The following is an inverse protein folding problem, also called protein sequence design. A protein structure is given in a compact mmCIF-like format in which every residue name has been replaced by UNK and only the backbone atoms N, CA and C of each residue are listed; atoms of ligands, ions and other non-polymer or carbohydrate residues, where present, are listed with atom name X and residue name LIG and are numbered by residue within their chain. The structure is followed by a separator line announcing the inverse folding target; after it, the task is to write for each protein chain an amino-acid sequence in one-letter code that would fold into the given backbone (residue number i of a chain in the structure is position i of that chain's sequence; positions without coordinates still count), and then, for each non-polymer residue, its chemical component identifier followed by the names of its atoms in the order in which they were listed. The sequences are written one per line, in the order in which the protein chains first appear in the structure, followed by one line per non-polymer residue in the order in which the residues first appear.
data_IF_145905493485
#
_entry.id   IF_145905493485
#
_cell.length_a   1.000
_cell.length_b   1.000
_cell.length_c   1.000
_cell.angle_alpha   90.00
_cell.angle_beta   90.00
_cell.angle_gamma   90.00
#
_symmetry.space_group_name_H-M   'P 1'
#
loop_
_entity.id
_entity.type
_entity.pdbx_description
1 polymer ?
#
# COMPACT_ATOMS: atom_id res chain seq x y z
N UNK A 1 -29.66 16.62 -17.79
CA UNK A 1 -28.40 15.39 -17.83
C UNK A 1 -27.86 15.47 -16.07
N UNK A 2 -28.24 14.74 -15.62
CA UNK A 2 -27.65 13.96 -14.29
C UNK A 2 -26.43 13.67 -14.64
N UNK A 3 -25.09 14.51 -13.48
CA UNK A 3 -23.75 14.23 -13.83
C UNK A 3 -23.64 13.28 -13.14
N UNK A 4 -23.45 11.55 -13.65
CA UNK A 4 -22.91 10.43 -12.47
C UNK A 4 -21.76 10.57 -11.73
N UNK A 5 -21.81 10.99 -10.17
CA UNK A 5 -21.30 11.19 -9.51
C UNK A 5 -20.35 9.79 -9.51
N UNK A 6 -18.81 9.98 -9.92
CA UNK A 6 -18.10 8.70 -9.64
C UNK A 6 -18.44 7.90 -8.44
N UNK A 7 -18.54 6.86 -8.79
CA UNK A 7 -18.57 6.05 -7.56
C UNK A 7 -17.54 5.48 -6.51
N UNK A 8 -17.18 5.58 -5.54
CA UNK A 8 -15.96 6.15 -4.75
C UNK A 8 -15.35 4.82 -4.15
N UNK A 9 -14.08 5.10 -4.73
CA UNK A 9 -12.90 3.77 -4.40
C UNK A 9 -12.40 3.60 -3.22
N UNK A 10 -12.76 1.96 -2.76
CA UNK A 10 -12.65 1.46 -1.45
C UNK A 10 -11.67 2.02 -0.72
N UNK A 11 -11.82 2.46 0.67
CA UNK A 11 -10.66 3.22 1.93
C UNK A 11 -9.77 2.23 2.04
N UNK A 12 -8.58 3.04 1.93
CA UNK A 12 -7.12 1.98 2.92
C UNK A 12 -7.49 2.71 4.13
N UNK A 13 -8.49 2.93 4.49
CA UNK A 13 -8.79 3.47 6.37
C UNK A 13 -9.84 3.27 6.35
N UNK A 14 -10.61 3.89 7.83
CA UNK A 14 -12.03 3.76 7.63
C UNK A 14 -12.72 2.47 8.62
N UNK A 15 -13.72 1.80 8.23
CA UNK A 15 -14.75 0.93 8.74
C UNK A 15 -13.42 -0.78 9.41
N UNK A 16 -14.07 -1.77 9.78
CA UNK A 16 -13.73 -3.05 9.97
C UNK A 16 -13.13 -3.43 8.79
N UNK A 17 -11.91 -4.03 8.29
CA UNK A 17 -11.67 -5.04 7.61
C UNK A 17 -12.47 -6.37 7.15
N UNK A 18 -13.44 -6.78 6.19
CA UNK A 18 -14.44 -8.03 6.40
C UNK A 18 -13.34 -8.90 5.55
N UNK A 19 -13.27 -7.86 4.16
CA UNK A 19 -12.58 -9.10 3.16
C UNK A 19 -11.40 -8.20 2.64
N UNK A 20 -10.38 -9.63 2.45
CA UNK A 20 -9.28 -8.91 1.50
C UNK A 20 -8.90 -10.19 0.43
N UNK A 21 -8.17 -9.61 -0.39
CA UNK A 21 -7.33 -10.85 -1.61
C UNK A 21 -5.67 -10.76 -1.14
N UNK A 22 -5.35 -12.00 -2.00
CA UNK A 22 -3.82 -11.83 -1.61
C UNK A 22 -3.79 -12.83 -2.95
N UNK A 23 -2.37 -12.69 -3.60
CA UNK A 23 -1.98 -13.28 -4.71
C UNK A 23 -1.13 -14.53 -4.54
N UNK A 24 -0.78 -15.57 -5.11
CA UNK A 24 0.85 -16.32 -4.24
C UNK A 24 0.90 -16.90 -6.01
N UNK A 25 1.74 -16.38 -6.49
CA UNK A 25 2.42 -17.03 -7.65
C UNK A 25 2.79 -18.53 -7.52
N UNK A 26 2.86 -19.17 -8.55
CA UNK A 26 2.89 -20.85 -8.76
C UNK A 26 4.76 -20.91 -8.01
N UNK A 27 5.55 -19.99 -8.52
CA UNK A 27 6.90 -19.76 -8.35
C UNK A 27 7.56 -20.52 -6.65
N UNK A 28 6.19 -19.83 -5.55
CA UNK A 28 6.18 -20.02 -4.38
C UNK A 28 6.26 -21.29 -3.88
N UNK A 29 5.39 -21.92 -4.42
CA UNK A 29 4.95 -23.40 -4.14
C UNK A 29 5.84 -24.44 -4.72
N UNK A 30 6.90 -24.15 -5.93
CA UNK A 30 8.34 -24.86 -6.24
C UNK A 30 9.62 -25.34 -4.44
N UNK A 31 9.77 -26.15 -4.84
CA UNK A 31 10.88 -26.76 -3.52
C UNK A 31 12.40 -25.61 -4.10
N UNK A 32 12.57 -24.90 -3.09
CA UNK A 32 13.37 -24.05 -2.97
C UNK A 32 14.06 -25.02 -2.35
N UNK A 33 15.27 -25.20 -3.72
CA UNK A 33 16.49 -26.45 -3.07
C UNK A 33 17.47 -26.05 -2.40
N UNK A 34 18.03 -26.60 -1.59
CA UNK A 34 19.07 -26.49 -0.52
C UNK A 34 19.65 -25.78 -0.27
N UNK A 35 19.74 -24.48 0.47
CA UNK A 35 20.28 -23.35 0.76
C UNK A 35 19.44 -22.26 0.24
N UNK A 36 18.58 -22.36 0.20
CA UNK A 36 17.47 -20.40 -0.13
C UNK A 36 17.60 -20.55 1.45
N UNK A 37 17.53 -19.02 1.70
CA UNK A 37 17.60 -18.27 2.58
C UNK A 37 16.07 -17.63 3.00
N UNK A 38 14.68 -17.99 1.98
CA UNK A 38 13.90 -17.06 1.86
C UNK A 38 13.05 -17.66 1.68
N UNK A 39 11.78 -17.54 2.13
CA UNK A 39 10.51 -18.40 1.98
C UNK A 39 9.42 -17.13 2.07
N UNK A 40 8.99 -16.88 0.70
CA UNK A 40 8.07 -16.34 0.44
C UNK A 40 6.58 -16.34 1.16
N UNK A 41 6.43 -17.69 1.23
CA UNK A 41 4.55 -18.26 2.11
C UNK A 41 5.19 -17.62 3.19
N UNK A 42 5.92 -17.30 4.18
CA UNK A 42 6.31 -17.46 5.62
C UNK A 42 5.27 -16.09 5.67
N UNK A 43 5.73 -14.74 5.64
CA UNK A 43 4.77 -13.54 5.91
C UNK A 43 3.42 -13.93 5.48
N UNK A 44 3.12 -14.29 4.28
CA UNK A 44 1.40 -14.05 4.47
C UNK A 44 0.99 -15.44 5.17
N UNK A 45 1.68 -16.44 5.35
CA UNK A 45 1.12 -17.01 6.66
C UNK A 45 1.39 -16.73 7.98
N UNK A 46 2.21 -15.93 8.61
CA UNK A 46 1.95 -15.59 9.26
C UNK A 46 1.20 -14.05 9.85
N UNK A 47 0.58 -13.43 8.59
CA UNK A 47 -0.40 -12.26 8.06
C UNK A 47 -2.00 -13.12 8.92
N UNK A 48 -2.66 -14.35 8.15
CA UNK A 48 -3.22 -15.19 8.24
C UNK A 48 -3.46 -15.77 9.65
N UNK A 49 -2.31 -15.87 9.91
CA UNK A 49 -2.03 -16.53 12.01
C UNK A 49 -2.53 -14.88 13.10
N UNK A 50 -2.81 -14.22 12.24
CA UNK A 50 -2.65 -12.59 13.10
C UNK A 50 -4.43 -12.25 12.45
N UNK A 51 -5.18 -12.42 11.50
CA UNK A 51 -6.53 -12.01 11.32
C UNK A 51 -7.40 -12.19 11.74
N UNK A 52 -8.37 -11.51 12.51
CA UNK A 52 -9.45 -12.50 13.10
C UNK A 52 -10.27 -12.81 12.39
N UNK A 53 -11.20 -13.98 13.11
CA UNK A 53 -12.01 -14.63 12.88
C UNK A 53 -13.12 -14.69 11.56
N UNK A 54 -13.44 -12.95 12.01
CA UNK A 54 -14.58 -13.01 11.52
C UNK A 54 -13.80 -12.13 9.38
N UNK A 55 -12.32 -11.91 9.60
CA UNK A 55 -11.97 -11.93 8.25
C UNK A 55 -12.11 -12.79 7.16
N UNK A 56 -12.88 -12.67 5.98
CA UNK A 56 -12.47 -13.52 5.09
C UNK A 56 -11.52 -13.17 4.34
N UNK A 57 -11.01 -14.28 3.28
CA UNK A 57 -9.30 -13.87 2.79
C UNK A 57 -9.64 -14.75 1.71
N UNK A 58 -9.64 -13.92 0.42
CA UNK A 58 -9.54 -15.05 -1.02
C UNK A 58 -8.21 -14.94 -1.22
N UNK A 59 -7.35 -16.35 -1.35
CA UNK A 59 -6.05 -16.54 -1.44
C UNK A 59 -6.15 -17.24 -3.17
N UNK A 60 -5.85 -16.27 -4.06
CA UNK A 60 -5.23 -16.33 -5.70
C UNK A 60 -4.39 -17.21 -5.46
N UNK A 61 -4.43 -18.46 -6.11
CA UNK A 61 -3.64 -19.43 -6.87
C UNK A 61 -3.87 -19.69 -8.39
N UNK A 62 -2.42 -20.42 -9.09
CA UNK A 62 -2.78 -21.15 -10.34
C UNK A 62 -3.43 -22.39 -9.57
N UNK A 63 -4.20 -22.64 -10.79
CA UNK A 63 -5.08 -24.26 -10.87
C UNK A 63 -3.80 -25.07 -10.52
N UNK A 64 -2.57 -25.23 -11.37
CA UNK A 64 -1.82 -26.32 -10.47
C UNK A 64 -1.11 -26.19 -9.49
N UNK A 65 -0.99 -25.43 -8.55
CA UNK A 65 -0.89 -25.48 -7.44
C UNK A 65 -1.93 -25.52 -6.29
N UNK A 66 -3.22 -25.40 -7.05
CA UNK A 66 -4.06 -25.83 -5.72
C UNK A 66 -4.31 -26.51 -4.52
N UNK A 67 -3.72 -28.00 -4.81
CA UNK A 67 -3.19 -28.89 -3.85
C UNK A 67 -2.00 -28.50 -2.91
N UNK A 68 -0.64 -27.96 -3.30
CA UNK A 68 0.21 -27.13 -2.65
C UNK A 68 -0.03 -26.03 -1.56
N UNK A 69 -0.91 -25.27 -2.50
CA UNK A 69 -1.81 -24.79 -1.42
C UNK A 69 -2.56 -24.70 -0.41
N UNK A 70 -3.71 -25.68 -0.48
CA UNK A 70 -4.34 -26.61 -0.05
C UNK A 70 -3.29 -27.38 1.29
N UNK A 71 -2.55 -27.71 1.22
CA UNK A 71 -1.20 -28.62 2.29
C UNK A 71 -0.58 -27.79 2.60
N UNK A 72 0.07 -26.16 1.87
CA UNK A 72 0.44 -25.23 3.00
C UNK A 72 -0.29 -24.74 3.96
N UNK A 73 -1.67 -24.57 3.82
CA UNK A 73 -2.99 -23.62 4.29
C UNK A 73 -3.09 -24.69 5.89
N UNK A 74 -2.93 -26.35 5.41
CA UNK A 74 -3.38 -27.20 6.42
C UNK A 74 -2.52 -27.08 7.39
N UNK A 75 -1.10 -26.70 7.26
CA UNK A 75 -0.07 -26.70 8.02
C UNK A 75 -0.19 -25.70 8.91
N UNK A 76 -1.33 -24.59 8.87
CA UNK A 76 -1.24 -23.29 9.95
C UNK A 76 -2.74 -23.17 10.27
N UNK A 77 -2.66 -22.73 12.03
CA UNK A 77 -3.71 -22.56 12.36
C UNK A 77 -3.93 -21.55 12.06
N UNK A 78 -4.87 -20.97 11.13
CA UNK A 78 -5.20 -20.06 11.07
C UNK A 78 -6.89 -19.79 11.61
N UNK A 79 -7.20 -18.69 11.96
CA UNK A 79 -8.29 -18.38 12.58
C UNK A 79 -9.24 -17.75 11.75
N UNK A 80 -8.69 -16.94 10.46
CA UNK A 80 -9.90 -15.79 9.94
C UNK A 80 -10.36 -17.05 8.73
N UNK A 81 -11.26 -17.01 7.80
CA UNK A 81 -12.18 -17.78 6.64
C UNK A 81 -10.88 -17.73 5.59
N UNK A 82 -10.64 -18.84 5.54
CA UNK A 82 -9.66 -18.44 4.18
C UNK A 82 -10.62 -19.56 2.81
N UNK A 83 -10.88 -19.14 1.84
CA UNK A 83 -10.72 -19.49 0.58
C UNK A 83 -9.93 -19.42 -0.64
N UNK A 84 -9.90 -20.58 -1.47
CA UNK A 84 -8.72 -20.52 -2.17
C UNK A 84 -9.73 -20.15 -3.69
N UNK A 85 -9.24 -19.40 -4.64
CA UNK A 85 -9.81 -19.04 -5.74
C UNK A 85 -8.74 -19.61 -6.61
N UNK A 86 -8.94 -20.05 -7.67
CA UNK A 86 -7.94 -20.47 -8.96
C UNK A 86 -8.53 -19.90 -9.85
N UNK A 87 -7.51 -19.25 -10.80
CA UNK A 87 -7.91 -18.79 -12.19
C UNK A 87 -8.10 -19.79 -12.69
N UNK A 88 -9.18 -19.76 -14.16
CA UNK A 88 -8.77 -21.04 -15.46
C UNK A 88 -7.83 -20.33 -16.01
N UNK A 89 -7.42 -21.44 -16.72
CA UNK A 89 -6.65 -21.43 -18.14
C UNK A 89 -6.82 -20.74 -18.89
N UNK A 90 -5.95 -19.89 -19.64
CA UNK A 90 -4.36 -19.57 -19.64
C UNK A 90 -3.89 -18.41 -18.42
N UNK A 91 -4.93 -18.17 -17.36
CA UNK A 91 -5.27 -17.24 -16.66
C UNK A 91 -4.22 -17.67 -15.35
N UNK A 92 -2.53 -17.22 -15.08
CA UNK A 92 -2.07 -17.31 -13.97
C UNK A 92 -1.59 -15.72 -12.94
N UNK A 93 -1.38 -16.01 -11.90
CA UNK A 93 -0.84 -15.47 -10.88
C UNK A 93 0.39 -14.47 -11.31
N UNK A 94 0.74 -13.65 -11.50
CA UNK A 94 1.97 -13.07 -12.22
C UNK A 94 2.60 -12.61 -10.82
N UNK A 95 2.19 -11.99 -9.79
CA UNK A 95 3.15 -11.54 -8.83
C UNK A 95 2.42 -11.34 -7.47
N UNK A 96 2.96 -11.37 -6.46
CA UNK A 96 1.91 -11.31 -4.85
C UNK A 96 1.35 -10.06 -4.72
N UNK A 97 1.89 -8.91 -5.79
CA UNK A 97 1.40 -7.42 -5.33
C UNK A 97 0.33 -7.12 -5.83
N UNK A 98 -1.10 -7.97 -5.37
CA UNK A 98 -2.49 -7.85 -5.56
C UNK A 98 -2.98 -6.16 -5.82
N UNK A 99 -2.48 -5.25 -5.08
CA UNK A 99 -2.67 -4.06 -4.55
C UNK A 99 -2.79 -3.36 -5.97
N UNK A 100 -1.70 -3.72 -6.96
CA UNK A 100 -1.90 -3.52 -8.24
C UNK A 100 -2.59 -3.71 -9.62
N UNK A 101 -3.11 -5.22 -9.24
CA UNK A 101 -3.64 -5.51 -9.89
C UNK A 101 -4.78 -5.39 -10.50
N UNK A 102 -5.49 -4.46 -9.60
CA UNK A 102 -7.18 -3.89 -10.21
C UNK A 102 -7.74 -3.36 -8.66
N UNK A 103 -8.74 -2.23 -8.87
CA UNK A 103 -9.32 -1.19 -7.89
C UNK A 103 -10.59 -2.05 -7.28
N UNK A 104 -10.89 -1.23 -6.53
CA UNK A 104 -12.48 -2.02 -5.67
C UNK A 104 -12.93 -0.24 -5.45
N UNK A 105 -14.25 -0.17 -5.99
CA UNK A 105 -15.11 0.97 -5.90
C UNK A 105 -16.54 0.26 -5.39
N UNK A 106 -17.51 1.37 -4.54
CA UNK A 106 -19.18 0.61 -3.71
C UNK A 106 -19.60 1.60 -4.90
N UNK A 107 -20.17 0.63 -5.52
CA UNK A 107 -21.59 0.97 -6.55
C UNK A 107 -22.46 2.00 -5.79
N UNK A 108 -23.09 2.76 -6.69
CA UNK A 108 -23.74 3.92 -5.95
C UNK A 108 -25.29 3.04 -5.84
N UNK A 109 -25.84 2.13 -6.63
CA UNK A 109 -26.89 1.16 -6.89
C UNK A 109 -27.74 0.47 -6.09
N UNK A 110 -26.39 -0.30 -5.37
CA UNK A 110 -26.64 -1.27 -4.75
C UNK A 110 -25.65 -1.61 -3.00
N UNK A 111 -24.91 -0.57 -2.98
CA UNK A 111 -23.42 -0.28 -2.07
C UNK A 111 -22.66 -1.82 -2.05
N UNK A 112 -22.48 -2.59 -3.37
CA UNK A 112 -22.07 -4.06 -3.16
C UNK A 112 -20.64 -3.12 -4.03
N UNK A 113 -19.35 -4.15 -3.95
CA UNK A 113 -18.21 -3.60 -4.58
C UNK A 113 -18.08 -3.75 -6.15
N UNK A 114 -17.09 -3.17 -6.69
CA UNK A 114 -17.06 -3.64 -8.17
C UNK A 114 -15.70 -3.79 -8.20
N UNK A 115 -15.09 -4.46 -9.26
CA UNK A 115 -13.77 -4.38 -9.60
C UNK A 115 -13.82 -3.79 -10.84
N UNK A 116 -12.45 -2.75 -10.95
CA UNK A 116 -12.04 -2.05 -11.80
C UNK A 116 -10.52 -1.99 -12.25
N UNK A 117 -10.22 -2.44 -13.18
CA UNK A 117 -9.27 -2.88 -14.43
C UNK A 117 -8.70 -2.35 -15.21
N UNK A 118 -7.76 -2.21 -15.52
CA UNK A 118 -7.12 -1.25 -17.01
C UNK A 118 -7.63 -1.87 -18.49
N UNK A 119 -8.18 -3.41 -18.46
CA UNK A 119 -8.39 -3.87 -19.29
C UNK A 119 -8.88 -5.07 -18.78
N UNK A 120 -9.04 -6.58 -19.67
CA UNK A 120 -9.89 -7.78 -19.13
C UNK A 120 -8.89 -8.31 -18.37
N UNK A 121 -9.23 -8.78 -16.95
CA UNK A 121 -8.53 -9.24 -15.86
C UNK A 121 -8.29 -10.62 -15.57
N UNK A 122 -8.21 -11.64 -15.72
CA UNK A 122 -8.90 -13.02 -15.11
C UNK A 122 -8.87 -13.05 -13.65
N UNK A 123 -8.00 -12.18 -13.09
CA UNK A 123 -7.68 -12.27 -11.58
C UNK A 123 -9.06 -11.52 -11.10
N UNK A 124 -9.56 -10.30 -11.63
CA UNK A 124 -10.68 -9.33 -11.23
C UNK A 124 -12.33 -10.89 -11.56
N UNK A 125 -12.02 -11.30 -12.96
CA UNK A 125 -13.11 -12.19 -13.33
C UNK A 125 -13.16 -13.07 -11.87
N UNK A 126 -12.24 -14.24 -11.81
CA UNK A 126 -12.32 -14.98 -10.98
C UNK A 126 -12.88 -14.61 -9.53
N UNK A 127 -12.28 -13.46 -9.03
CA UNK A 127 -13.00 -13.02 -7.65
C UNK A 127 -14.32 -12.42 -8.05
N UNK A 128 -14.53 -11.44 -9.66
CA UNK A 128 -15.96 -11.54 -9.20
C UNK A 128 -16.89 -12.64 -9.36
N UNK A 129 -16.53 -13.67 -10.14
CA UNK A 129 -17.51 -14.58 -9.86
C UNK A 129 -17.92 -15.34 -8.35
N UNK A 130 -16.87 -15.45 -8.00
CA UNK A 130 -16.75 -15.71 -6.58
C UNK A 130 -17.00 -15.21 -5.82
N UNK A 131 -17.59 -13.96 -5.73
CA UNK A 131 -18.51 -12.92 -4.55
C UNK A 131 -19.56 -12.77 -5.43
N UNK A 132 -20.03 -13.26 -6.55
CA UNK A 132 -21.26 -12.41 -7.02
C UNK A 132 -21.56 -10.75 -7.36
N UNK A 133 -19.58 -10.47 -7.39
CA UNK A 133 -19.68 -8.89 -8.14
C UNK A 133 -19.62 -8.69 -9.25
N UNK A 134 -19.36 -7.22 -9.74
CA UNK A 134 -19.35 -6.43 -11.40
C UNK A 134 -17.83 -6.68 -11.54
N UNK A 135 -17.70 -6.69 -12.50
CA UNK A 135 -16.08 -6.27 -12.89
C UNK A 135 -16.23 -4.66 -13.98
N UNK A 136 -15.61 -3.82 -14.21
CA UNK A 136 -15.79 -2.71 -14.83
C UNK A 136 -14.17 -2.74 -15.62
N UNK A 137 -13.73 -1.94 -17.13
CA UNK A 137 -12.97 -1.55 -17.26
C UNK A 137 -12.80 0.18 -17.54
N UNK A 138 -11.72 0.69 -17.07
CA UNK A 138 -11.03 2.01 -17.00
C UNK A 138 -10.21 2.23 -18.09
N UNK A 139 -9.94 3.34 -18.85
CA UNK A 139 -8.75 3.72 -19.35
C UNK A 139 -7.96 4.24 -18.54
N UNK A 140 -7.84 4.46 -17.27
CA UNK A 140 -7.07 4.75 -16.33
C UNK A 140 -5.76 3.47 -15.79
N UNK A 141 -5.19 4.01 -16.28
CA UNK A 141 -3.38 2.92 -15.64
C UNK A 141 -2.92 3.85 -14.28
N UNK A 142 -3.48 3.29 -13.47
CA UNK A 142 -2.82 3.56 -12.06
C UNK A 142 -2.57 2.68 -10.98
N UNK A 143 -1.29 2.09 -10.57
CA UNK A 143 -1.03 0.99 -9.40
C UNK A 143 -2.15 1.45 -8.51
N UNK A 144 -2.24 0.41 -7.45
CA UNK A 144 -2.85 0.86 -6.22
C UNK A 144 -2.05 1.10 -5.31
N UNK A 145 -0.83 0.98 -5.49
CA UNK A 145 0.36 1.08 -4.71
C UNK A 145 0.50 2.69 -4.76
N UNK A 146 0.77 2.88 -6.14
CA UNK A 146 1.09 4.22 -6.10
C UNK A 146 -0.09 5.64 -6.15
N UNK A 147 -1.25 5.08 -5.29
CA UNK A 147 -2.28 5.56 -4.73
C UNK A 147 -2.15 5.72 -3.47
N UNK A 148 -3.33 6.21 -2.65
CA UNK A 148 -3.60 5.89 -0.83
C UNK A 148 -4.72 6.66 -1.33
N UNK A 149 -6.21 6.00 -0.75
CA UNK A 149 -7.62 6.31 -0.17
C UNK A 149 -7.66 6.74 0.79
N UNK A 150 -7.98 7.81 1.17
CA UNK A 150 -8.14 8.97 2.61
C UNK A 150 -9.79 8.36 2.63
N UNK A 151 -10.24 9.08 3.99
CA UNK A 151 -11.34 9.00 4.49
C UNK A 151 -12.24 10.17 3.04
N UNK A 152 -11.60 11.01 2.79
CA UNK A 152 -12.44 12.62 2.00
C UNK A 152 -10.96 12.97 0.96
N UNK A 153 -10.27 12.27 0.97
CA UNK A 153 -8.48 12.66 0.07
C UNK A 153 -8.19 11.06 -0.49
N UNK A 154 -7.96 11.63 -2.07
CA UNK A 154 -6.40 10.65 -2.59
C UNK A 154 -5.41 10.98 -2.72
N UNK A 155 -4.11 10.47 -2.18
CA UNK A 155 -2.92 10.92 -2.08
C UNK A 155 -2.43 10.20 -3.65
N UNK A 156 -2.07 10.99 -4.42
CA UNK A 156 -1.27 9.84 -5.95
C UNK A 156 0.11 10.50 -6.21
N UNK A 157 0.77 9.18 -7.04
CA UNK A 157 2.31 9.22 -6.87
C UNK A 157 2.28 10.69 -7.99
N UNK A 158 3.44 11.56 -8.01
CA UNK A 158 3.32 12.21 -9.09
C UNK A 158 3.65 11.87 -10.49
N UNK A 159 4.15 10.87 -10.39
CA UNK A 159 4.50 9.80 -11.99
C UNK A 159 3.41 9.99 -12.62
N UNK A 160 2.32 9.02 -11.99
CA UNK A 160 0.67 8.71 -12.27
C UNK A 160 0.39 10.32 -12.95
N UNK A 161 0.67 11.15 -11.84
CA UNK A 161 -0.14 12.16 -12.53
C UNK A 161 0.31 13.22 -13.76
N UNK A 162 2.05 13.18 -13.95
CA UNK A 162 2.24 13.31 -15.24
C UNK A 162 2.17 12.70 -16.86
N UNK A 163 1.14 12.79 -17.42
CA UNK A 163 1.20 12.13 -18.86
C UNK A 163 2.97 11.79 -19.27
N UNK A 164 2.72 11.13 -20.36
CA UNK A 164 4.23 10.55 -20.74
C UNK A 164 5.02 11.40 -20.71
N UNK A 165 6.54 11.43 -21.57
CA UNK A 165 7.27 12.67 -21.21
C UNK A 165 7.32 13.65 -22.75
N UNK A 166 6.48 13.35 -23.32
CA UNK A 166 6.20 13.83 -24.78
C UNK A 166 5.10 15.28 -24.33
N UNK A 167 4.53 15.30 -22.85
CA UNK A 167 3.60 16.22 -22.64
C UNK A 167 4.39 17.66 -21.60
N UNK A 168 5.88 17.20 -21.87
CA UNK A 168 6.55 18.68 -20.86
C UNK A 168 6.93 19.62 -21.40
N UNK A 169 6.74 19.97 -22.83
CA UNK A 169 7.06 20.71 -23.31
C UNK A 169 6.21 22.05 -23.63
N UNK A 170 4.79 21.70 -23.58
CA UNK A 170 4.32 22.79 -23.90
C UNK A 170 3.11 22.92 -22.99
N UNK A 171 3.33 24.39 -22.25
CA UNK A 171 2.70 25.90 -22.01
C UNK A 171 2.06 25.12 -20.52
N UNK A 172 2.14 26.45 -19.34
CA UNK A 172 1.42 26.29 -18.01
C UNK A 172 -0.13 26.63 -18.09
N UNK A 173 -0.57 26.17 -17.11
CA UNK A 173 -2.03 26.18 -16.66
C UNK A 173 -2.84 25.50 -16.89
N UNK A 174 -2.92 24.31 -17.67
CA UNK A 174 -3.63 23.35 -17.67
C UNK A 174 -3.69 22.17 -17.29
N UNK A 175 -4.47 21.38 -16.45
CA UNK A 175 -4.86 20.10 -15.97
C UNK A 175 -4.09 19.37 -16.87
N UNK A 176 -3.30 18.34 -16.72
CA UNK A 176 -2.75 17.19 -17.61
C UNK A 176 -4.30 16.41 -17.64
N UNK A 177 -4.33 16.05 -19.37
CA UNK A 177 -5.42 15.20 -19.46
C UNK A 177 -5.55 13.54 -18.46
N UNK A 178 -4.48 13.29 -17.79
CA UNK A 178 -4.44 12.02 -16.96
C UNK A 178 -4.73 13.01 -15.27
N UNK A 179 -4.70 13.77 -15.03
CA UNK A 179 -4.75 14.29 -14.12
C UNK A 179 -6.09 14.24 -13.61
N UNK A 180 -6.78 14.74 -14.88
CA UNK A 180 -8.53 14.72 -15.01
C UNK A 180 -8.83 13.33 -14.91
N UNK A 181 -8.39 12.51 -16.04
CA UNK A 181 -8.94 11.76 -15.85
C UNK A 181 -8.77 10.21 -14.28
N UNK A 182 -7.53 10.77 -13.44
CA UNK A 182 -7.65 10.43 -12.24
C UNK A 182 -8.19 10.97 -11.50
N UNK A 183 -8.55 11.80 -11.73
CA UNK A 183 -10.23 12.73 -10.40
C UNK A 183 -10.85 12.31 -10.85
N UNK A 184 -11.32 11.80 -12.11
CA UNK A 184 -12.67 11.16 -12.69
C UNK A 184 -12.65 10.01 -12.09
N UNK A 185 -11.96 9.33 -11.67
CA UNK A 185 -12.16 7.90 -11.17
C UNK A 185 -12.69 7.98 -9.50
N UNK A 186 -12.61 9.17 -8.82
CA UNK A 186 -13.05 8.77 -7.62
C UNK A 186 -13.21 10.52 -7.10
N UNK A 187 -14.01 10.56 -6.46
CA UNK A 187 -15.21 12.03 -6.07
C UNK A 187 -13.97 12.51 -5.08
N UNK A 188 -13.32 12.23 -4.37
CA UNK A 188 -12.09 12.83 -3.56
C UNK A 188 -11.45 13.19 -3.79
N UNK A 189 -10.60 14.30 -3.51
CA UNK A 189 -9.89 15.49 -4.23
C UNK A 189 -8.52 14.84 -4.07
N UNK A 190 -7.96 14.97 -5.39
CA UNK A 190 -6.40 14.01 -5.77
C UNK A 190 -5.21 15.26 -4.90
N UNK A 191 -4.07 14.67 -4.21
CA UNK A 191 -3.25 15.46 -3.70
C UNK A 191 -1.95 14.49 -4.39
N UNK A 192 -0.86 15.28 -4.64
CA UNK A 192 0.68 14.62 -5.37
C UNK A 192 0.95 14.27 -4.56
N UNK A 193 1.84 12.96 -4.26
CA UNK A 193 3.26 12.77 -3.88
C UNK A 193 4.13 12.76 -4.69
N UNK A 194 5.07 13.35 -3.92
CA UNK A 194 6.47 13.81 -4.56
C UNK A 194 7.26 14.91 -3.94
N UNK A 195 8.36 15.05 -4.61
CA UNK A 195 9.41 16.25 -4.02
C UNK A 195 9.76 17.70 -5.64
N UNK A 196 10.28 18.43 -4.53
CA UNK A 196 10.99 19.61 -5.60
C UNK A 196 12.31 19.65 -5.71
N UNK A 197 13.31 19.46 -6.57
CA UNK A 197 14.29 19.29 -6.63
C UNK A 197 15.00 20.50 -5.81
N UNK A 198 14.72 21.51 -6.28
CA UNK A 198 15.01 22.58 -4.88
C UNK A 198 14.58 22.70 -3.32
N UNK A 199 13.79 21.83 -2.98
CA UNK A 199 13.56 21.07 -1.53
C UNK A 199 14.77 20.32 -1.19
N UNK A 200 15.66 19.52 -1.96
CA UNK A 200 16.87 18.65 -1.32
C UNK A 200 17.60 19.44 -0.98
N UNK A 201 17.87 20.65 -0.05
CA UNK A 201 18.81 21.18 0.25
C UNK A 201 18.70 20.89 1.80
N UNK A 202 20.16 21.22 2.81
CA UNK A 202 20.25 20.85 4.24
C UNK A 202 19.39 20.80 5.26
N UNK A 203 19.16 20.27 6.00
CA UNK A 203 19.47 19.88 7.85
C UNK A 203 18.48 21.12 8.15
N UNK A 204 17.33 21.58 7.74
CA UNK A 204 16.36 22.74 8.41
C UNK A 204 15.61 21.90 8.29
N UNK A 205 15.08 21.11 10.01
CA UNK A 205 14.11 20.54 10.22
C UNK A 205 13.08 21.12 9.73
N UNK A 206 12.26 20.08 8.55
CA UNK A 206 11.12 21.07 7.96
C UNK A 206 9.62 21.63 8.56
N UNK A 207 9.85 23.09 8.81
CA UNK A 207 8.78 23.46 9.41
C UNK A 207 7.36 22.86 8.98
N UNK A 208 7.13 21.92 9.65
CA UNK A 208 5.67 20.80 8.98
C UNK A 208 4.55 22.05 9.61
N UNK A 209 4.83 22.92 10.31
CA UNK A 209 3.67 23.70 10.83
C UNK A 209 3.02 24.84 9.94
N UNK A 210 3.39 24.55 8.70
CA UNK A 210 3.19 26.28 7.28
C UNK A 210 1.98 25.63 7.13
N UNK A 211 1.42 26.41 6.67
CA UNK A 211 -0.06 27.03 6.72
C UNK A 211 -0.64 26.22 5.41
N UNK A 212 -1.54 25.49 5.67
CA UNK A 212 -2.35 25.05 4.10
C UNK A 212 -2.28 25.96 2.76
N UNK A 213 -1.76 25.87 1.61
CA UNK A 213 -2.29 25.86 0.77
C UNK A 213 -3.06 24.41 -0.05
N UNK A 214 -4.21 24.45 -0.71
CA UNK A 214 -4.77 23.28 -1.16
C UNK A 214 -4.01 22.23 -2.35
N UNK A 215 -4.29 21.40 -2.90
CA UNK A 215 -3.59 20.68 -3.89
C UNK A 215 -3.09 21.24 -4.35
N UNK A 216 -1.83 21.27 -4.59
CA UNK A 216 -0.18 21.50 -4.98
C UNK A 216 -0.45 21.14 -6.86
N UNK A 217 -1.62 22.02 -7.58
CA UNK A 217 -2.29 22.42 -9.04
C UNK A 217 -0.93 22.53 -9.63
N UNK A 218 -0.24 23.36 -8.62
CA UNK A 218 0.53 24.71 -9.71
C UNK A 218 2.16 24.62 -9.35
N UNK A 219 2.72 23.18 -9.00
CA UNK A 219 3.71 22.89 -8.88
C UNK A 219 5.01 22.65 -9.72
N UNK A 220 5.47 22.98 -11.08
CA UNK A 220 6.45 22.70 -11.63
C UNK A 220 7.59 22.29 -10.98
N UNK A 221 7.96 20.75 -12.00
CA UNK A 221 9.22 20.03 -11.78
C UNK A 221 9.10 19.17 -10.56
N UNK A 222 8.10 18.80 -10.40
CA UNK A 222 7.73 17.69 -9.25
C UNK A 222 8.81 16.41 -9.27
N UNK A 223 9.31 15.53 -8.74
CA UNK A 223 9.74 14.03 -9.08
C UNK A 223 9.24 13.18 -7.78
N UNK A 224 9.20 11.69 -8.02
CA UNK A 224 8.33 10.81 -7.38
C UNK A 224 9.64 10.44 -6.47
N UNK A 225 9.31 10.28 -4.87
CA UNK A 225 10.71 9.26 -4.48
C UNK A 225 10.23 7.73 -4.60
N UNK A 226 10.76 7.27 -5.27
CA UNK A 226 10.58 5.79 -5.31
C UNK A 226 9.83 5.28 -6.45
N UNK A 227 8.93 4.12 -6.25
CA UNK A 227 8.20 3.45 -7.35
C UNK A 227 6.69 3.99 -6.77
N UNK A 228 6.25 3.83 -5.81
CA UNK A 228 4.55 3.81 -5.42
C UNK A 228 4.77 4.48 -3.90
N UNK A 229 3.70 4.95 -3.55
CA UNK A 229 3.41 5.96 -2.65
C UNK A 229 3.48 5.02 -1.38
N UNK A 230 2.71 4.15 -1.21
CA UNK A 230 2.84 2.79 0.17
C UNK A 230 3.96 2.20 0.45
N UNK A 231 5.31 2.95 -0.26
CA UNK A 231 6.67 2.28 0.22
C UNK A 231 6.79 3.32 1.21
N UNK A 232 6.46 4.52 1.33
CA UNK A 232 6.64 5.42 2.15
C UNK A 232 6.20 6.35 2.68
N UNK A 233 4.46 6.32 2.76
CA UNK A 233 3.34 6.84 3.43
C UNK A 233 2.54 5.83 3.90
N UNK A 234 1.99 5.62 4.98
CA UNK A 234 1.13 5.41 4.99
C UNK A 234 -0.31 6.09 6.00
N UNK A 235 -1.76 6.03 5.43
CA UNK A 235 -2.74 6.99 5.98
C UNK A 235 -2.96 6.49 7.23
N UNK A 236 -3.20 7.08 8.04
CA UNK A 236 -4.04 7.14 9.69
C UNK A 236 -5.38 6.69 9.39
N UNK A 237 -6.05 7.87 8.42
CA UNK A 237 -7.54 7.52 9.18
C UNK A 237 -7.83 8.85 10.15
N UNK A 238 -6.56 9.34 10.86
CA UNK A 238 -6.61 10.27 12.03
C UNK A 238 -6.49 11.87 11.68
N UNK A 239 -7.01 12.55 12.43
CA UNK A 239 -6.33 14.41 12.18
C UNK A 239 -5.90 14.67 13.27
N UNK A 240 -4.84 15.57 12.98
CA UNK A 240 -4.06 16.34 14.19
C UNK A 240 -4.40 17.82 13.71
N UNK A 241 -4.91 18.94 14.71
CA UNK A 241 -5.34 20.04 13.82
C UNK A 241 -5.89 20.56 12.87
N UNK A 242 -6.95 19.86 13.10
CA UNK A 242 -8.23 19.53 11.67
C UNK A 242 -7.45 18.94 10.43
N UNK A 243 -6.14 18.59 10.35
CA UNK A 243 -5.23 18.02 9.74
C UNK A 243 -5.12 16.80 9.01
N UNK A 244 -5.65 16.00 7.90
CA UNK A 244 -5.29 14.37 7.79
C UNK A 244 -3.81 14.24 7.84
N UNK A 245 -3.43 13.21 9.20
CA UNK A 245 -2.45 13.09 9.32
C UNK A 245 -1.72 11.77 8.85
N UNK A 246 -0.72 12.05 8.34
CA UNK A 246 0.12 11.06 7.27
C UNK A 246 1.24 10.64 8.61
N UNK A 247 1.69 9.31 7.68
CA UNK A 247 3.19 8.94 8.84
C UNK A 247 3.93 8.43 7.39
N UNK A 248 4.99 9.42 7.41
CA UNK A 248 5.67 9.25 6.50
C UNK A 248 6.77 8.72 6.81
N UNK A 249 7.85 7.98 5.85
CA UNK A 249 8.90 7.10 6.26
C UNK A 249 10.15 7.90 6.37
N UNK A 250 10.83 7.63 7.61
CA UNK A 250 12.26 8.30 7.92
C UNK A 250 13.32 7.62 7.55
N UNK A 251 14.26 7.67 6.74
CA UNK A 251 14.89 6.75 6.64
C UNK A 251 16.60 6.60 7.19
N UNK A 252 16.52 5.86 7.68
CA UNK A 252 18.43 5.52 9.02
C UNK A 252 19.45 4.40 7.80
N UNK A 253 20.31 4.77 8.40
CA UNK A 253 21.11 3.84 7.94
C UNK A 253 20.68 2.49 9.03
N UNK A 254 20.60 0.87 8.20
CA UNK A 254 20.28 -0.10 9.22
C UNK A 254 21.99 -0.90 8.69
N UNK A 255 22.79 -0.31 8.17
CA UNK A 255 24.19 -0.92 8.06
C UNK A 255 25.00 0.34 7.70
N UNK A 256 25.41 0.29 8.49
CA UNK A 256 26.84 1.60 8.47
C UNK A 256 27.98 1.90 7.36
N UNK A 257 27.89 0.39 6.65
CA UNK A 257 28.65 0.52 5.28
C UNK A 257 27.83 1.33 4.00
N UNK A 258 26.84 1.38 4.18
CA UNK A 258 25.63 2.16 3.13
C UNK A 258 25.25 3.18 3.35
N UNK A 259 25.66 3.99 4.31
CA UNK A 259 24.95 5.04 4.81
C UNK A 259 24.28 6.19 3.31
N UNK A 260 25.21 6.08 2.77
CA UNK A 260 25.14 7.20 1.25
C UNK A 260 23.35 6.98 0.80
N UNK A 261 23.05 5.28 0.56
CA UNK A 261 21.43 5.09 0.47
C UNK A 261 20.82 5.39 1.03
N UNK A 262 20.44 5.62 2.45
CA UNK A 262 19.83 6.33 3.58
C UNK A 262 19.93 7.32 3.25
N UNK A 263 20.77 8.17 3.35
CA UNK A 263 20.96 9.48 3.11
C UNK A 263 20.40 10.07 1.95
N UNK A 264 20.41 9.66 0.68
CA UNK A 264 19.82 10.19 -0.60
C UNK A 264 18.43 9.94 -0.30
N UNK A 265 17.95 8.83 -0.01
CA UNK A 265 16.68 8.57 0.30
C UNK A 265 15.72 9.51 1.31
N UNK A 266 16.39 9.80 2.79
CA UNK A 266 16.19 10.79 3.99
C UNK A 266 16.01 12.30 2.83
N UNK A 267 16.92 12.13 2.00
CA UNK A 267 16.99 14.01 1.39
C UNK A 267 15.46 13.87 0.61
N UNK A 268 15.01 13.20 0.01
CA UNK A 268 14.12 12.84 -1.50
C UNK A 268 12.74 12.59 -0.33
N UNK A 269 12.31 12.13 0.89
CA UNK A 269 10.98 11.74 1.81
C UNK A 269 11.15 12.92 2.71
N UNK A 270 12.41 13.80 3.35
CA UNK A 270 12.35 15.05 4.20
C UNK A 270 11.58 16.08 3.01
N UNK A 271 12.16 16.33 1.63
CA UNK A 271 11.63 17.34 0.90
C UNK A 271 9.84 16.59 0.59
N UNK A 272 9.58 15.25 0.10
CA UNK A 272 8.45 15.10 0.13
C UNK A 272 7.32 14.96 1.47
N UNK A 273 7.99 15.04 2.16
CA UNK A 273 6.87 15.52 3.66
C UNK A 273 6.52 16.60 3.77
N UNK A 274 7.37 17.17 3.54
CA UNK A 274 7.68 19.24 3.29
C UNK A 274 6.80 19.11 2.55
N UNK A 275 6.78 18.80 1.07
CA UNK A 275 5.60 19.04 -0.25
C UNK A 275 4.21 18.44 0.51
N UNK A 276 3.78 17.53 0.94
CA UNK A 276 2.51 17.13 1.66
C UNK A 276 2.26 17.89 3.01
N UNK A 277 3.19 18.74 3.36
CA UNK A 277 2.82 19.83 4.52
C UNK A 277 2.39 20.85 4.04
N UNK A 278 2.96 21.38 3.12
CA UNK A 278 2.38 22.79 2.40
C UNK A 278 1.09 22.36 1.67
N UNK A 279 0.53 21.13 1.05
CA UNK A 279 -0.57 20.71 0.57
C UNK A 279 -1.70 20.19 1.97
N UNK A 280 -1.43 20.76 3.06
CA UNK A 280 -2.26 20.57 4.32
C UNK A 280 -2.31 19.37 4.69
N UNK A 281 -1.25 18.61 4.57
CA UNK A 281 -1.22 17.04 5.55
C UNK A 281 -0.69 17.55 7.25
N UNK A 282 -1.08 16.98 8.02
CA UNK A 282 0.02 16.98 9.17
C UNK A 282 0.81 15.38 9.29
N UNK A 283 2.59 15.99 9.23
CA UNK A 283 3.35 14.87 9.34
C UNK A 283 3.60 14.34 10.56
N UNK A 284 3.20 12.77 10.64
CA UNK A 284 4.51 11.76 11.04
C UNK A 284 5.17 10.68 10.82
N UNK A 285 6.49 11.19 11.46
CA UNK A 285 7.45 10.45 11.05
C UNK A 285 7.99 9.35 11.84
N UNK A 286 8.57 7.88 11.32
CA UNK A 286 9.02 6.58 11.68
C UNK A 286 10.02 5.69 10.95
N UNK A 287 10.88 5.71 11.52
CA UNK A 287 12.04 5.43 11.55
C UNK A 287 11.90 4.07 10.27
N UNK A 288 13.10 3.94 9.42
CA UNK A 288 13.16 3.02 8.00
C UNK A 288 14.28 2.70 8.01
N UNK A 289 14.67 1.26 8.10
CA UNK A 289 16.52 0.85 7.58
C UNK A 289 16.31 0.48 6.78
N UNK A 290 17.60 1.44 6.07
CA UNK A 290 18.25 1.03 4.76
C UNK A 290 19.21 0.59 5.02
N UNK A 291 19.30 -0.90 4.15
CA UNK A 291 20.47 -1.67 4.41
C UNK A 291 20.08 -3.28 3.06
N UNK A 292 21.35 -4.24 3.21
CA UNK A 292 21.32 -4.69 1.89
C UNK A 292 19.94 -5.84 2.32
N UNK A 293 19.61 -6.62 1.11
CA UNK A 293 18.35 -7.69 1.44
C UNK A 293 19.17 -9.07 1.44
N UNK A 294 18.52 -9.69 2.67
CA UNK A 294 19.00 -11.24 3.11
C UNK A 294 19.87 -12.19 1.60
N UNK A 295 19.42 -12.15 0.48
CA UNK A 295 18.89 -12.53 -0.53
C UNK A 295 19.54 -12.40 -2.03
N UNK A 296 19.60 -10.90 -2.41
CA UNK A 296 19.83 -10.38 -3.64
C UNK A 296 21.01 -9.51 -2.86
N UNK A 297 21.33 -9.48 -2.05
CA UNK A 297 22.02 -8.08 -1.23
C UNK A 297 22.38 -6.50 -1.78
N UNK A 298 20.85 -6.24 -2.16
CA UNK A 298 20.11 -5.26 -3.34
C UNK A 298 20.16 -4.05 -1.85
N UNK A 299 20.39 -2.76 -1.84
CA UNK A 299 20.45 -2.05 -0.48
C UNK A 299 19.00 -1.68 -0.50
N UNK A 300 17.56 -1.46 -0.23
CA UNK A 300 16.76 -1.58 0.32
C UNK A 300 15.97 -0.72 1.46
N UNK A 301 14.98 -0.10 1.40
CA UNK A 301 14.30 0.34 2.72
C UNK A 301 13.56 -0.51 3.13
N UNK A 302 13.00 -1.07 4.64
CA UNK A 302 12.20 -2.30 4.93
C UNK A 302 10.83 -1.44 5.24
N UNK A 303 10.02 -1.56 4.38
CA UNK A 303 9.14 -1.29 4.19
C UNK A 303 7.97 -1.16 5.36
N UNK A 304 8.27 -0.61 6.92
CA UNK A 304 6.94 -0.26 7.33
C UNK A 304 6.15 0.44 7.75
N UNK A 305 6.18 1.67 6.65
CA UNK A 305 4.62 2.50 5.84
C UNK A 305 3.69 1.11 5.32
N UNK A 306 3.96 0.07 4.88
CA UNK A 306 3.11 -1.10 4.29
C UNK A 306 2.19 -1.54 5.08
N UNK A 307 1.31 -0.60 5.81
CA UNK A 307 0.55 -0.64 6.97
C UNK A 307 -0.95 -1.52 5.77
N UNK A 308 -1.55 -2.16 6.93
CA UNK A 308 -3.39 -2.09 6.81
C UNK A 308 -3.72 -1.61 7.88
N UNK A 309 -4.68 -1.30 7.90
CA UNK A 309 -5.57 -0.79 9.31
C UNK A 309 -7.21 -0.66 9.35
N UNK A 310 -7.58 -0.44 10.68
CA UNK A 310 -9.34 -0.15 10.92
C UNK A 310 -9.06 0.65 11.84
N UNK A 311 -10.17 1.82 11.94
CA UNK A 311 -10.32 3.02 12.60
C UNK A 311 -11.18 2.84 13.56
N UNK A 312 -12.26 1.55 13.55
CA UNK A 312 -12.90 1.08 14.00
C UNK A 312 -12.68 -0.18 15.01
N UNK A 313 -13.18 -0.35 16.44
CA UNK A 313 -12.87 -1.19 17.00
C UNK A 313 -13.64 -2.06 16.99
N UNK A 314 -13.47 -3.50 16.90
CA UNK A 314 -13.89 -4.47 16.90
C UNK A 314 -14.46 -5.51 18.39
N UNK A 315 -15.62 -5.87 18.08
CA UNK A 315 -16.87 -6.06 18.81
C UNK A 315 -15.32 -6.64 20.01
N UNK A 316 -15.76 -6.39 21.66
CA UNK A 316 -14.78 -7.33 22.44
C UNK A 316 -13.22 -6.71 22.60
N UNK A 317 -12.68 -5.55 21.47
CA UNK A 317 -11.72 -5.20 21.78
C UNK A 317 -11.48 -3.70 22.19
N UNK A 318 -10.63 -2.97 22.71
CA UNK A 318 -10.72 -1.57 23.36
C UNK A 318 -10.46 -0.94 22.26
N UNK A 319 -9.42 -1.00 21.11
CA UNK A 319 -8.47 -0.12 20.31
C UNK A 319 -8.57 -0.90 18.91
N UNK A 320 -8.43 0.06 17.93
CA UNK A 320 -8.77 -0.52 16.39
C UNK A 320 -7.51 -0.88 15.93
N UNK A 321 -7.42 -1.80 14.87
CA UNK A 321 -5.80 -2.41 14.75
C UNK A 321 -5.57 -1.79 13.70
N UNK A 322 -4.05 -2.17 13.58
CA UNK A 322 -3.26 -2.02 13.01
C UNK A 322 -2.08 -3.25 12.60
N UNK A 323 -1.89 -3.48 10.92
CA UNK A 323 -1.12 -4.65 11.09
C UNK A 323 0.06 -4.20 10.14
N UNK A 324 1.40 -3.94 10.96
CA UNK A 324 2.39 -3.60 10.62
C UNK A 324 3.38 -4.68 9.94
N UNK A 325 4.28 -4.34 8.61
CA UNK A 325 5.02 -5.34 8.55
C UNK A 325 6.23 -5.54 9.26
N UNK A 326 7.09 -6.76 10.26
CA UNK A 326 8.27 -6.75 10.92
C UNK A 326 9.23 -7.30 9.91
N UNK A 327 10.55 -6.95 10.21
CA UNK A 327 11.69 -7.55 9.50
C UNK A 327 12.83 -8.22 10.32
N UNK A 328 12.48 -7.97 11.45
CA UNK A 328 13.37 -8.06 13.12
C UNK A 328 13.55 -10.01 13.16
N UNK A 329 13.17 -10.61 12.19
CA UNK A 329 12.90 -12.31 12.16
C UNK A 329 14.39 -12.76 11.72
N UNK A 330 14.88 -12.22 10.31
CA UNK A 330 16.20 -13.07 9.98
C UNK A 330 17.09 -11.61 10.14
N UNK A 331 16.78 -10.25 10.29
CA UNK A 331 17.58 -9.39 9.85
C UNK A 331 17.61 -8.78 11.43
N UNK A 332 18.88 -7.75 11.86
CA UNK A 332 18.78 -7.50 13.50
C UNK A 332 18.04 -6.10 13.04
N UNK A 333 16.91 -6.24 13.26
CA UNK A 333 15.98 -4.81 13.25
C UNK A 333 14.64 -4.85 13.87
N UNK A 334 14.80 -5.57 15.21
CA UNK A 334 13.59 -6.10 16.55
C UNK A 334 13.56 -4.12 17.01
N UNK A 335 14.90 -4.01 17.03
CA UNK A 335 14.30 -1.96 17.35
C UNK A 335 13.45 -1.61 16.74
N UNK A 336 13.92 -1.43 14.82
CA UNK A 336 13.16 -0.61 14.52
C UNK A 336 11.59 -1.08 14.55
N UNK A 337 11.14 -2.87 14.49
CA UNK A 337 9.90 -3.26 14.58
C UNK A 337 9.43 -3.02 15.70
N UNK A 338 9.77 -3.09 17.30
CA UNK A 338 9.55 -2.18 17.92
C UNK A 338 9.39 -0.46 18.08
N UNK A 339 9.88 0.01 17.76
CA UNK A 339 9.65 1.12 17.40
C UNK A 339 8.16 1.70 16.34
N UNK A 340 8.53 1.61 15.46
CA UNK A 340 7.33 1.46 14.71
C UNK A 340 6.26 0.93 15.19
N UNK A 341 5.84 -0.60 15.40
CA UNK A 341 4.70 -0.82 16.70
C UNK A 341 4.72 0.61 17.43
N UNK A 342 5.27 1.03 18.39
CA UNK A 342 5.18 2.07 19.34
C UNK A 342 4.71 3.36 19.15
N UNK A 343 5.04 3.58 17.54
CA UNK A 343 4.64 4.87 17.11
C UNK A 343 2.57 4.68 16.58
N UNK A 344 2.51 3.52 15.86
CA UNK A 344 1.20 3.56 16.02
C UNK A 344 0.16 3.11 17.51
N UNK A 345 0.90 2.47 18.16
CA UNK A 345 0.13 2.30 19.47
C UNK A 345 0.04 4.11 20.06
N UNK A 346 0.97 4.62 19.49
CA UNK A 346 1.09 6.02 20.65
C UNK A 346 -0.09 6.84 20.07
N UNK A 347 -0.73 6.76 18.74
CA UNK A 347 -1.88 6.91 17.59
C UNK A 347 -3.45 6.50 18.57
N UNK A 348 -3.09 5.52 19.49
CA UNK A 348 -4.10 4.92 19.91
C UNK A 348 -4.89 3.58 19.36
N UNK A 349 -3.88 2.79 18.34
CA UNK A 349 -4.44 1.72 17.80
C UNK A 349 -3.76 0.18 18.67
N UNK A 350 -4.05 -0.92 18.42
CA UNK A 350 -3.16 -2.14 18.67
C UNK A 350 -2.50 -2.08 17.43
N UNK A 351 -1.42 -2.06 17.66
CA UNK A 351 -0.51 -2.64 16.55
C UNK A 351 -0.01 -3.95 16.52
N UNK A 352 -0.24 -4.28 15.64
CA UNK A 352 0.18 -6.26 15.65
C UNK A 352 1.09 -6.05 14.56
N UNK A 353 2.35 -6.72 15.01
CA UNK A 353 3.63 -6.98 14.18
C UNK A 353 3.73 -8.00 13.33
N UNK A 354 3.55 -8.25 11.75
CA UNK A 354 3.38 -9.22 11.00
C UNK A 354 5.01 -9.74 10.57
N UNK A 355 5.21 -10.78 11.26
CA UNK A 355 6.85 -11.01 10.87
C UNK A 355 7.02 -11.63 9.58
N UNK A 356 7.98 -11.80 9.08
CA UNK A 356 8.60 -12.62 7.99
C UNK A 356 8.91 -11.70 6.48
N UNK A 357 8.55 -10.73 6.83
CA UNK A 357 8.66 -9.37 5.49
C UNK A 357 10.10 -9.16 5.00
N UNK A 358 11.15 -10.06 5.64
CA UNK A 358 12.78 -9.89 5.38
C UNK A 358 12.75 -11.06 4.05
N UNK A 359 11.89 -11.53 4.30
CA UNK A 359 11.52 -12.89 2.73
C UNK A 359 11.11 -12.03 1.65
N UNK A 360 10.73 -10.70 1.71
CA UNK A 360 10.30 -10.18 0.57
C UNK A 360 10.35 -9.31 0.55
N UNK A 361 11.72 -8.55 0.98
CA UNK A 361 12.44 -7.35 0.82
C UNK A 361 13.35 -7.56 -0.35
N UNK A 362 13.96 -8.12 -0.71
CA UNK A 362 14.45 -7.91 -2.42
C UNK A 362 13.64 -7.97 -3.30
N UNK A 363 12.10 -8.22 -3.03
CA UNK A 363 11.15 -7.76 -4.43
C UNK A 363 10.53 -6.29 -4.21
N UNK A 364 10.87 -5.82 -2.92
CA UNK A 364 10.36 -3.88 -2.93
C UNK A 364 9.05 -3.75 -3.04
N UNK A 365 8.38 -4.51 -1.85
CA UNK A 365 6.86 -4.61 -1.39
C UNK A 365 6.96 -5.17 0.03
N UNK A 366 5.90 -5.03 0.62
CA UNK A 366 5.31 -5.62 1.66
C UNK A 366 3.72 -6.16 1.73
N UNK A 367 3.43 -5.31 3.46
CA UNK A 367 2.18 -6.28 3.75
C UNK A 367 0.92 -5.74 2.83
N UNK A 368 0.94 -4.63 2.83
CA UNK A 368 -0.51 -3.59 1.71
C UNK A 368 0.09 -3.79 -0.01
N UNK A 369 1.23 -3.80 0.19
CA UNK A 369 1.01 -4.28 -1.52
C UNK A 369 0.84 -5.68 -1.56
N UNK A 370 1.09 -6.97 -1.07
CA UNK A 370 0.26 -7.96 -0.91
C UNK A 370 -0.79 -8.36 -0.83
N UNK A 371 -1.60 -7.16 -0.33
CA UNK A 371 -3.10 -7.21 0.06
C UNK A 371 -3.85 -6.30 -0.45
N UNK A 372 -5.38 -6.71 -0.87
CA UNK A 372 -6.44 -5.95 -1.55
C UNK A 372 -7.44 -5.84 -0.57
N UNK A 373 -7.69 -4.64 -0.07
CA UNK A 373 -8.91 -4.95 0.94
C UNK A 373 -10.09 -4.61 0.01
N UNK A 374 -11.37 -5.58 0.01
CA UNK A 374 -12.10 -5.95 -0.95
C UNK A 374 -13.18 -5.08 -0.39
N UNK A 375 -13.82 -5.58 1.26
CA UNK A 375 -14.57 -5.34 1.94
C UNK A 375 -14.17 -4.46 2.76
N UNK A 376 -15.13 -3.14 3.17
CA UNK A 376 -15.39 -3.01 4.35
C UNK A 376 -16.75 -2.80 5.41
N UNK A 377 -16.21 -3.13 6.29
CA UNK A 377 -18.23 -3.00 7.57
C UNK A 377 -17.71 -1.57 8.02
N UNK A 378 -18.80 -1.47 8.50
CA UNK A 378 -19.30 -0.46 8.98
C UNK A 378 -18.72 -0.26 10.46
#
# INVERSE_FOLDING_TARGET
MTTDRPSPLMADCGGLIETIALSLPAAWFADAGIGFTVSPLAPIGNLLLTLPRNVAVLLLVDRPCLAAARSWLDRLAVMCQVDLVTLDEPGTVPHPWIQDMFHVRLRADALTPEFVSSGESAISQALAARLGFATAISDVILPGGNQLVGPDYRLVGHASLQGGAESARSAPATLSRRWLRIEALDPRAVFSFGYRPEDLGETVQPDLSQTGSGPAMAARNIHQCGFHVDQFVSITGLRRDGRALLLVADPEAGDMRYPRAAEELKRKLDASALSLARQGFAILRNPVPVLPTIDTNKCLPRLYNNVLLENVTRNGETQPLVWVPHFGDLELLTNFDAENRRIWESLGFRAIGVLGFSHLASRNGALRCATKVIMRGL
#
